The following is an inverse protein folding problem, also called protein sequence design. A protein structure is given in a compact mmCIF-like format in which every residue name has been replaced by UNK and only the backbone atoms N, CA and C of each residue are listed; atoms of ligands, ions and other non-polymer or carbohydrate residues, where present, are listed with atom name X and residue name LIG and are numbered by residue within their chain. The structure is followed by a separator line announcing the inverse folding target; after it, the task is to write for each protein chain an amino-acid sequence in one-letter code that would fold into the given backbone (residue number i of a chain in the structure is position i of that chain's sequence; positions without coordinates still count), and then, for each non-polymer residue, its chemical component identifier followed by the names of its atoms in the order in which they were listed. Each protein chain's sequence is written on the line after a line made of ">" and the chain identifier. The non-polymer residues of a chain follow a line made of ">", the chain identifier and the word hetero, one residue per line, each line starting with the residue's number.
data_IF_800756443817
#
_entry.id   IF_800756443817
#
_cell.length_a   1.000
_cell.length_b   1.000
_cell.length_c   1.000
_cell.angle_alpha   90.00
_cell.angle_beta   90.00
_cell.angle_gamma   90.00
#
_symmetry.space_group_name_H-M   'P 1'
#
loop_
_entity.id
_entity.type
_entity.pdbx_description
1 polymer ?
#
# COMPACT_ATOMS: atom_id res chain seq x y z
N UNK A 1 9.80 0.94 -1.05
CA UNK A 1 10.04 2.75 -1.35
C UNK A 1 11.35 2.65 -1.84
N UNK A 2 11.95 4.44 -2.11
CA UNK A 2 13.29 4.41 -2.93
C UNK A 2 13.07 5.67 -2.92
N UNK A 3 14.53 5.95 -3.42
CA UNK A 3 14.70 7.53 -4.26
C UNK A 3 15.08 7.44 -5.79
N UNK A 4 14.69 8.57 -6.28
CA UNK A 4 15.20 8.67 -7.62
C UNK A 4 16.51 10.05 -7.80
N UNK A 5 17.15 9.13 -8.95
CA UNK A 5 18.48 9.97 -9.37
C UNK A 5 18.21 10.19 -11.05
N UNK A 6 18.34 11.63 -10.89
CA UNK A 6 18.62 11.96 -12.01
C UNK A 6 19.44 13.69 -12.05
N UNK A 7 18.55 13.83 -13.35
CA UNK A 7 19.19 15.55 -13.60
C UNK A 7 17.85 16.68 -13.43
N UNK A 8 18.27 18.01 -13.37
CA UNK A 8 17.41 18.54 -13.63
C UNK A 8 17.37 20.44 -14.61
N UNK A 9 16.68 20.12 -15.09
CA UNK A 9 17.33 20.81 -16.91
C UNK A 9 16.35 22.06 -17.02
N UNK A 10 16.75 23.64 -16.81
CA UNK A 10 15.86 24.60 -17.40
C UNK A 10 16.19 25.09 -18.88
N UNK A 11 15.15 24.64 -19.57
CA UNK A 11 15.24 25.43 -21.20
C UNK A 11 14.45 26.37 -21.47
N UNK A 12 15.03 27.61 -21.92
CA UNK A 12 14.55 28.69 -22.04
C UNK A 12 13.87 28.26 -23.38
N UNK A 13 12.76 28.53 -23.57
CA UNK A 13 11.43 28.69 -25.20
C UNK A 13 10.61 30.36 -24.70
N UNK A 14 11.64 30.80 -26.00
CA UNK A 14 11.09 32.14 -26.23
C UNK A 14 10.03 31.86 -27.81
N UNK A 15 8.86 32.30 -27.09
CA UNK A 15 7.41 32.37 -27.67
C UNK A 15 7.74 32.99 -28.25
N UNK A 16 7.31 33.34 -29.77
CA UNK A 16 7.21 34.58 -30.64
C UNK A 16 5.79 34.71 -30.74
N UNK A 17 5.04 35.33 -30.15
CA UNK A 17 3.78 35.94 -30.64
C UNK A 17 3.45 36.81 -31.81
N UNK A 18 2.04 36.97 -32.14
CA UNK A 18 1.83 37.88 -33.27
C UNK A 18 2.07 39.23 -33.05
N UNK A 19 1.59 39.51 -31.49
CA UNK A 19 2.03 40.93 -31.50
C UNK A 19 3.68 40.86 -31.16
N UNK A 20 4.51 42.17 -31.61
CA UNK A 20 5.87 42.08 -31.33
C UNK A 20 6.13 42.16 -30.14
N UNK A 21 6.20 41.02 -29.07
CA UNK A 21 6.13 41.35 -27.91
C UNK A 21 6.83 39.94 -27.55
N UNK A 22 8.37 39.61 -27.55
CA UNK A 22 8.76 38.61 -26.93
C UNK A 22 8.25 38.08 -25.54
N UNK A 23 7.66 37.03 -25.28
CA UNK A 23 7.88 36.39 -23.83
C UNK A 23 8.40 34.90 -23.56
N UNK A 24 9.16 34.95 -22.87
CA UNK A 24 10.24 34.30 -22.65
C UNK A 24 10.04 32.95 -21.53
N UNK A 25 9.39 31.95 -21.40
CA UNK A 25 9.22 31.19 -20.79
C UNK A 25 10.19 30.25 -20.47
N UNK A 26 10.35 29.60 -19.00
CA UNK A 26 11.60 29.01 -18.72
C UNK A 26 10.99 27.71 -18.42
N UNK A 27 10.88 26.69 -19.22
CA UNK A 27 10.68 25.00 -18.95
C UNK A 27 11.81 24.33 -17.74
N UNK A 28 11.15 23.73 -16.82
CA UNK A 28 12.08 22.44 -15.69
C UNK A 28 11.71 21.52 -15.69
N UNK A 29 12.63 21.02 -16.70
CA UNK A 29 12.45 19.42 -17.38
C UNK A 29 13.08 18.31 -16.17
N UNK A 30 12.27 17.85 -15.33
CA UNK A 30 13.20 16.64 -14.67
C UNK A 30 13.12 15.51 -15.03
N UNK A 31 14.65 14.95 -15.23
CA UNK A 31 15.29 13.70 -15.69
C UNK A 31 15.20 12.76 -15.00
N UNK A 32 14.46 11.63 -14.46
CA UNK A 32 14.59 10.24 -14.01
C UNK A 32 16.01 9.36 -14.77
N UNK A 33 16.32 9.35 -14.35
CA UNK A 33 17.52 8.32 -15.19
C UNK A 33 17.39 7.13 -14.65
N UNK A 34 17.70 7.10 -12.97
CA UNK A 34 17.78 5.83 -12.07
C UNK A 34 17.15 5.59 -11.01
N UNK A 35 16.68 4.03 -10.14
CA UNK A 35 16.21 4.77 -8.89
C UNK A 35 17.13 3.62 -7.99
N UNK A 36 16.52 3.92 -6.99
CA UNK A 36 17.14 3.44 -5.47
C UNK A 36 16.20 2.38 -4.47
N UNK A 37 16.01 1.40 -4.93
CA UNK A 37 14.92 0.68 -3.86
C UNK A 37 15.50 0.67 -2.42
N UNK A 38 14.79 0.87 -1.51
CA UNK A 38 15.36 0.55 0.02
C UNK A 38 13.94 -0.68 0.30
N UNK A 39 14.72 -1.80 0.53
CA UNK A 39 14.13 -3.00 0.63
C UNK A 39 13.45 -3.19 2.04
N UNK A 40 13.84 -2.34 2.94
CA UNK A 40 13.02 -2.29 4.51
C UNK A 40 12.02 -0.45 4.34
N UNK A 41 10.93 -0.86 4.74
CA UNK A 41 10.21 0.24 5.15
C UNK A 41 11.12 0.47 6.69
N UNK A 42 10.25 2.23 6.66
CA UNK A 42 11.79 2.55 8.11
C UNK A 42 12.82 2.45 8.04
N UNK A 43 13.69 2.53 6.75
CA UNK A 43 14.79 2.28 6.90
C UNK A 43 16.12 3.47 7.25
N UNK A 44 15.09 4.28 6.53
CA UNK A 44 15.71 5.58 6.89
C UNK A 44 14.83 7.00 7.61
N UNK A 45 14.00 6.13 8.30
CA UNK A 45 13.27 7.51 9.22
C UNK A 45 12.28 6.89 9.75
N UNK A 46 11.99 7.15 11.05
CA UNK A 46 11.09 6.58 12.51
C UNK A 46 9.36 6.57 12.09
N UNK A 47 8.67 6.32 12.96
CA UNK A 47 7.28 6.27 13.08
C UNK A 47 6.33 7.53 12.88
N UNK A 48 7.28 8.89 13.53
CA UNK A 48 7.21 9.99 13.18
C UNK A 48 7.57 11.05 12.39
N UNK A 49 8.05 10.01 11.24
CA UNK A 49 8.36 10.64 9.78
C UNK A 49 10.35 11.45 9.93
N UNK A 50 10.72 11.58 11.15
CA UNK A 50 12.07 12.17 11.44
C UNK A 50 12.89 11.17 10.49
N UNK A 51 13.85 12.00 10.37
CA UNK A 51 14.82 11.24 9.12
C UNK A 51 16.07 10.39 9.99
N UNK A 52 16.68 9.26 10.22
CA UNK A 52 17.64 8.82 10.40
C UNK A 52 18.88 9.35 9.17
N UNK A 53 19.89 10.43 9.40
CA UNK A 53 20.38 11.23 8.40
C UNK A 53 21.47 9.58 8.40
N UNK A 54 22.22 9.06 9.61
CA UNK A 54 23.20 8.01 9.19
C UNK A 54 22.92 6.80 8.31
N UNK A 55 21.81 6.10 8.22
CA UNK A 55 21.02 5.26 7.47
C UNK A 55 20.97 6.17 5.98
N UNK A 56 20.36 6.67 6.17
CA UNK A 56 20.06 7.75 4.89
C UNK A 56 21.48 7.89 3.95
N UNK A 57 22.66 8.55 4.82
CA UNK A 57 23.87 8.85 4.39
C UNK A 57 24.53 7.49 3.85
N UNK A 58 24.25 6.26 4.23
CA UNK A 58 24.50 4.68 4.01
C UNK A 58 23.91 4.43 2.97
N UNK A 59 22.38 4.29 2.86
CA UNK A 59 21.80 4.11 1.68
C UNK A 59 22.37 5.13 0.71
N UNK A 60 22.27 6.13 0.21
CA UNK A 60 23.07 7.19 -0.75
C UNK A 60 24.94 7.35 -0.86
N UNK A 61 25.19 6.54 0.27
CA UNK A 61 26.65 6.69 -0.46
C UNK A 61 27.40 5.56 -1.08
N UNK A 62 27.33 5.98 -2.35
CA UNK A 62 27.56 5.20 -3.50
C UNK A 62 26.95 6.03 -4.78
N UNK A 63 25.89 7.29 -4.68
CA UNK A 63 25.47 7.35 -5.82
C UNK A 63 26.41 8.86 -5.96
N UNK A 64 26.37 8.40 -7.40
CA UNK A 64 27.32 9.78 -8.41
C UNK A 64 26.23 10.51 -8.80
N UNK A 65 25.38 10.63 -8.93
CA UNK A 65 24.08 10.89 -9.61
C UNK A 65 23.12 11.98 -7.99
N UNK A 66 22.60 13.35 -8.69
CA UNK A 66 22.06 13.82 -7.86
C UNK A 66 20.63 13.12 -7.20
N UNK A 67 20.03 13.61 -6.04
CA UNK A 67 18.86 13.09 -5.42
C UNK A 67 18.02 13.73 -6.18
N UNK A 68 16.89 13.55 -7.22
CA UNK A 68 16.05 14.49 -7.50
C UNK A 68 14.75 14.27 -7.12
N UNK A 69 14.74 13.69 -5.99
CA UNK A 69 12.98 12.62 -5.54
C UNK A 69 13.16 11.57 -5.25
N UNK A 70 11.82 11.12 -4.38
CA UNK A 70 11.79 9.82 -4.19
C UNK A 70 10.86 9.39 -4.19
N UNK A 71 10.28 7.61 -4.51
CA UNK A 71 9.01 7.05 -4.58
C UNK A 71 8.89 5.91 -3.12
N UNK A 72 7.42 5.93 -3.80
CA UNK A 72 6.32 4.59 -2.69
C UNK A 72 5.34 3.68 -3.77
N UNK A 73 5.66 3.07 -3.19
CA UNK A 73 4.36 2.01 -4.09
C UNK A 73 3.94 1.41 -3.25
N UNK A 74 2.44 1.75 -3.09
CA UNK A 74 1.10 1.46 -2.57
C UNK A 74 0.65 0.14 -2.94
N UNK A 75 -0.64 -0.24 -2.51
CA UNK A 75 -1.38 -1.39 -2.93
C UNK A 75 -2.99 -1.14 -2.95
N UNK A 76 -4.10 -0.72 -3.35
CA UNK A 76 -5.21 -0.82 -3.25
C UNK A 76 -5.49 0.23 -1.87
N UNK A 77 -5.08 1.47 -2.78
CA UNK A 77 -4.67 2.42 -1.70
C UNK A 77 -5.31 3.80 -3.04
N UNK A 78 -6.01 4.82 -2.14
CA UNK A 78 -5.89 6.24 -3.43
C UNK A 78 -4.63 6.64 -3.74
N UNK A 79 -5.01 7.71 -5.13
CA UNK A 79 -3.51 8.38 -5.44
C UNK A 79 -3.70 9.55 -5.02
N UNK A 80 -3.24 9.53 -3.33
CA UNK A 80 -3.04 11.05 -2.73
C UNK A 80 -1.94 10.85 -1.71
N UNK A 81 -1.18 11.67 -1.23
CA UNK A 81 -0.20 11.76 0.10
C UNK A 81 -1.03 11.27 1.09
N UNK A 82 -0.14 10.69 1.97
CA UNK A 82 -0.94 10.19 3.31
C UNK A 82 0.14 11.11 4.26
N UNK A 83 -0.54 11.18 5.35
CA UNK A 83 0.49 12.47 6.60
C UNK A 83 1.51 12.41 6.51
N UNK A 84 2.26 10.94 6.75
CA UNK A 84 3.42 10.68 7.24
C UNK A 84 4.15 10.88 5.65
N UNK A 85 3.68 10.60 4.76
CA UNK A 85 4.41 10.53 3.11
C UNK A 85 4.66 12.71 2.88
N UNK A 86 4.10 13.40 3.37
CA UNK A 86 4.03 14.92 3.35
C UNK A 86 5.18 15.30 4.00
N UNK A 87 4.89 14.94 5.73
CA UNK A 87 6.30 15.32 6.74
C UNK A 87 7.51 14.73 6.01
N UNK A 88 7.77 13.24 5.72
CA UNK A 88 8.67 12.67 5.37
C UNK A 88 9.39 13.82 3.87
N UNK A 89 8.33 13.72 3.07
CA UNK A 89 8.64 14.75 1.66
C UNK A 89 9.37 16.08 2.48
N UNK A 90 9.05 16.76 3.10
CA UNK A 90 9.05 18.55 3.87
C UNK A 90 10.98 17.83 4.49
N UNK A 91 11.10 16.78 5.50
CA UNK A 91 12.20 16.72 6.01
C UNK A 91 13.37 16.20 4.83
N UNK A 92 13.02 15.39 3.76
CA UNK A 92 14.18 15.22 3.06
C UNK A 92 14.33 16.20 1.99
N UNK A 93 13.84 17.44 2.63
CA UNK A 93 13.61 18.36 1.37
C UNK A 93 14.29 19.24 2.04
N UNK A 94 14.55 19.49 3.65
CA UNK A 94 15.15 20.16 3.75
C UNK A 94 16.69 19.51 4.51
N UNK A 95 16.87 18.18 4.45
CA UNK A 95 18.41 17.34 4.77
C UNK A 95 18.97 17.52 3.57
N UNK A 96 17.89 17.54 2.39
CA UNK A 96 18.93 17.12 1.06
C UNK A 96 19.09 18.52 0.09
N UNK A 97 19.31 20.04 0.95
CA UNK A 97 18.32 21.13 0.35
C UNK A 97 18.38 21.00 -1.11
N UNK A 98 17.08 20.40 -1.35
CA UNK A 98 16.67 20.10 -2.59
C UNK A 98 15.30 20.30 -2.83
N UNK A 99 14.93 22.30 -2.98
CA UNK A 99 13.57 22.60 -3.12
C UNK A 99 12.57 22.18 -4.22
N UNK A 100 13.26 21.58 -5.51
CA UNK A 100 12.44 20.84 -6.31
C UNK A 100 12.49 19.48 -6.04
N UNK A 101 12.60 19.12 -4.57
CA UNK A 101 12.50 17.94 -4.55
C UNK A 101 10.90 16.94 -5.35
N UNK A 102 11.00 16.15 -5.65
CA UNK A 102 9.75 15.32 -6.48
C UNK A 102 9.39 13.81 -5.65
N UNK A 103 7.81 13.73 -5.61
CA UNK A 103 7.61 11.96 -5.50
C UNK A 103 6.57 11.53 -6.02
N UNK A 104 6.92 10.42 -6.38
CA UNK A 104 6.47 9.57 -7.31
C UNK A 104 5.94 8.31 -6.66
N UNK A 105 4.43 8.41 -6.47
CA UNK A 105 3.61 7.95 -5.87
C UNK A 105 3.03 7.08 -6.91
N UNK A 106 3.18 5.26 -6.56
CA UNK A 106 2.32 4.49 -7.29
C UNK A 106 1.68 3.58 -6.61
N UNK A 107 0.27 3.69 -6.96
CA UNK A 107 -0.57 2.85 -6.92
C UNK A 107 -1.31 1.57 -7.46
N UNK A 108 -1.22 0.03 -7.22
CA UNK A 108 -1.64 -0.96 -7.79
C UNK A 108 -3.08 -1.43 -7.25
N UNK A 109 -3.76 -1.46 -7.94
CA UNK A 109 -5.25 -1.84 -7.39
C UNK A 109 -5.37 -3.14 -8.63
N UNK A 110 -6.32 -3.84 -7.71
CA UNK A 110 -7.32 -4.83 -8.25
C UNK A 110 -9.00 -4.25 -8.96
N UNK A 111 -8.98 -4.26 -10.43
CA UNK A 111 -10.26 -4.05 -10.38
C UNK A 111 -11.20 -4.83 -10.79
N UNK A 112 -10.84 -5.98 -10.66
CA UNK A 112 -12.21 -7.04 -10.78
C UNK A 112 -11.97 -7.62 -9.59
N UNK A 113 -13.45 -8.67 -8.57
CA UNK A 113 -13.44 -9.42 -7.86
C UNK A 113 -12.36 -10.76 -7.77
N UNK A 114 -12.29 -10.85 -9.55
CA UNK A 114 -11.54 -12.14 -9.85
C UNK A 114 -10.12 -12.08 -10.24
N UNK A 115 -9.84 -11.17 -9.95
CA UNK A 115 -8.14 -10.91 -9.57
C UNK A 115 -7.78 -10.86 -11.52
N UNK A 116 -8.80 -10.81 -12.37
CA UNK A 116 -8.74 -10.79 -13.94
C UNK A 116 -7.63 -9.40 -14.23
N UNK A 117 -8.03 -8.23 -13.92
CA UNK A 117 -7.82 -6.89 -14.05
C UNK A 117 -6.74 -6.08 -13.31
N UNK A 118 -5.84 -5.67 -13.75
CA UNK A 118 -5.02 -5.16 -12.10
C UNK A 118 -4.65 -3.33 -12.96
N UNK A 119 -4.65 -2.33 -12.13
CA UNK A 119 -4.56 -1.14 -12.59
C UNK A 119 -3.02 -0.56 -12.34
N UNK A 120 -2.25 -0.19 -12.68
CA UNK A 120 -0.99 0.71 -12.30
C UNK A 120 -1.23 1.70 -12.25
N UNK A 121 -1.69 2.79 -11.48
CA UNK A 121 -1.94 3.93 -11.13
C UNK A 121 -0.49 5.08 -10.93
N UNK A 122 0.06 6.15 -11.63
CA UNK A 122 1.29 6.40 -11.16
C UNK A 122 1.04 8.46 -11.26
N UNK A 123 1.66 8.86 -10.30
CA UNK A 123 1.14 10.30 -10.31
C UNK A 123 2.55 10.73 -9.85
N UNK A 124 3.24 12.02 -9.98
CA UNK A 124 4.65 12.59 -9.68
C UNK A 124 3.72 13.76 -8.94
N UNK A 125 4.18 13.84 -7.78
CA UNK A 125 3.98 15.30 -6.94
C UNK A 125 5.26 16.15 -6.65
N UNK A 126 4.72 17.71 -6.73
CA UNK A 126 5.91 18.41 -6.27
C UNK A 126 5.14 20.15 -5.05
N UNK A 127 5.79 19.71 -4.62
CA UNK A 127 5.08 20.92 -3.12
C UNK A 127 5.00 21.71 -3.82
N UNK A 128 3.96 23.16 -3.49
CA UNK A 128 4.30 24.46 -5.03
C UNK A 128 3.42 25.05 -3.69
N UNK A 129 3.78 26.17 -2.90
CA UNK A 129 3.08 26.85 -2.20
C UNK A 129 2.35 26.62 -0.81
N UNK A 130 3.39 25.56 -0.63
CA UNK A 130 2.60 24.59 0.35
C UNK A 130 1.37 23.30 0.29
N UNK A 131 0.85 23.68 -0.96
CA UNK A 131 0.17 22.50 -1.53
C UNK A 131 1.20 21.64 -2.69
N UNK A 132 0.50 20.39 -2.31
CA UNK A 132 1.19 19.28 -3.12
C UNK A 132 0.59 19.05 -4.70
N UNK A 133 0.99 19.46 -5.97
CA UNK A 133 0.17 19.92 -6.95
C UNK A 133 1.33 18.41 -8.09
N UNK A 134 0.21 17.99 -8.46
CA UNK A 134 0.40 16.78 -9.63
C UNK A 134 1.33 17.15 -10.86
N UNK A 135 2.71 16.94 -11.07
CA UNK A 135 3.40 17.41 -12.25
C UNK A 135 3.25 16.02 -13.56
N UNK A 136 3.17 16.77 -14.64
CA UNK A 136 2.61 15.79 -15.86
C UNK A 136 4.06 15.07 -15.96
N UNK A 137 4.06 13.52 -15.81
CA UNK A 137 4.91 12.74 -16.67
C UNK A 137 5.00 11.99 -17.58
N UNK A 138 5.57 12.11 -18.20
CA UNK A 138 5.91 11.70 -19.69
C UNK A 138 6.96 10.26 -19.56
N UNK A 139 6.67 9.58 -20.34
CA UNK A 139 7.85 8.43 -20.77
C UNK A 139 7.75 8.55 -21.81
N UNK A 140 9.15 8.56 -22.12
CA UNK A 140 9.83 8.53 -23.49
C UNK A 140 9.92 6.98 -23.97
N UNK A 141 9.71 7.00 -25.29
CA UNK A 141 9.29 5.98 -26.13
C UNK A 141 9.83 6.20 -27.92
N UNK A 142 9.99 5.61 -28.37
CA UNK A 142 10.26 5.53 -30.37
C UNK A 142 9.46 6.34 -30.73
N UNK A 143 8.06 6.27 -30.34
CA UNK A 143 6.76 6.33 -31.44
C UNK A 143 6.96 8.27 -31.43
N UNK A 144 7.65 8.78 -30.01
CA UNK A 144 7.80 9.72 -30.06
C UNK A 144 8.81 11.22 -31.38
N UNK A 145 9.33 9.91 -32.02
CA UNK A 145 10.23 10.50 -33.23
C UNK A 145 9.68 10.91 -34.08
N UNK A 146 9.85 11.49 -34.49
CA UNK A 146 9.22 12.82 -36.14
C UNK A 146 9.15 11.49 -37.19
N UNK A 147 8.17 11.81 -37.89
CA UNK A 147 7.70 10.53 -38.92
C UNK A 147 8.64 10.58 -40.23
N UNK A 148 9.22 9.73 -39.96
CA UNK A 148 10.48 10.31 -41.30
C UNK A 148 9.26 9.41 -42.40
N UNK A 149 8.93 10.30 -43.50
CA UNK A 149 8.80 9.11 -45.27
C UNK A 149 9.72 9.35 -45.59
N UNK A 150 9.79 7.95 -46.09
CA UNK A 150 11.26 7.68 -47.20
C UNK A 150 10.46 7.94 -48.99
N UNK A 151 11.26 9.00 -49.34
CA UNK A 151 11.21 9.24 -50.62
C UNK A 151 10.65 8.55 -51.90
N UNK A 152 9.78 7.74 -51.93
CA UNK A 152 9.95 6.44 -53.14
C UNK A 152 10.43 7.05 -54.80
N UNK A 153 9.58 8.10 -54.80
CA UNK A 153 9.65 8.70 -56.06
C UNK A 153 11.04 10.29 -56.16
N UNK A 154 11.38 10.45 -57.19
CA UNK A 154 12.39 11.68 -57.50
C UNK A 154 11.64 12.69 -58.48
N UNK A 155 11.62 13.82 -58.43
CA UNK A 155 10.65 14.44 -60.02
C UNK A 155 11.91 14.31 -60.58
N UNK A 156 11.39 14.56 -62.14
CA UNK A 156 12.18 14.32 -63.05
C UNK A 156 13.14 15.47 -63.00
N UNK A 157 14.44 16.18 -63.49
CA UNK A 157 14.92 17.41 -63.61
C UNK A 157 15.75 17.10 -65.09
N UNK A 158 15.09 18.33 -66.00
CA UNK A 158 16.07 18.11 -67.78
C UNK A 158 17.22 18.69 -67.61
N UNK A 159 17.32 19.47 -66.11
CA UNK A 159 18.67 20.64 -66.18
C UNK A 159 20.07 20.01 -66.10
N UNK A 160 20.86 20.17 -67.21
CA UNK A 160 21.90 19.49 -67.29
C UNK A 160 22.97 20.29 -66.16
N UNK A 161 22.92 21.38 -66.08
CA UNK A 161 23.74 22.27 -64.87
C UNK A 161 23.53 21.19 -63.40
N UNK A 162 22.33 21.44 -63.27
CA UNK A 162 21.72 20.69 -61.68
C UNK A 162 22.83 18.94 -61.89
N UNK A 163 22.55 18.52 -62.77
CA UNK A 163 23.08 16.98 -63.13
C UNK A 163 24.72 16.90 -63.21
N UNK A 164 25.34 17.54 -63.49
CA UNK A 164 26.71 18.24 -63.80
C UNK A 164 27.16 18.42 -61.83
N UNK A 165 26.77 19.04 -60.79
CA UNK A 165 26.56 19.71 -60.33
C UNK A 165 26.70 18.61 -59.03
N UNK A 166 25.58 17.62 -59.02
CA UNK A 166 25.37 16.61 -58.44
C UNK A 166 26.30 15.59 -58.74
N UNK A 167 26.87 15.28 -59.75
CA UNK A 167 27.58 14.52 -60.23
C UNK A 167 29.18 14.79 -59.88
N UNK A 168 29.53 16.25 -59.78
CA UNK A 168 30.65 16.29 -59.56
C UNK A 168 30.93 16.58 -58.00
N UNK A 169 29.88 16.05 -56.43
CA UNK A 169 30.00 16.18 -55.75
C UNK A 169 29.18 14.91 -54.82
N UNK A 170 29.00 14.12 -56.43
CA UNK A 170 28.56 12.26 -55.60
C UNK A 170 29.93 12.04 -54.89
N UNK A 171 30.91 11.91 -54.89
CA UNK A 171 31.44 10.85 -53.99
C UNK A 171 32.15 11.46 -52.87
N UNK A 172 31.53 12.56 -52.77
CA UNK A 172 31.57 13.12 -51.15
C UNK A 172 30.45 12.37 -50.03
N UNK A 173 29.33 11.70 -50.70
CA UNK A 173 28.35 10.95 -50.20
C UNK A 173 27.87 9.30 -50.37
N UNK A 174 28.21 9.17 -51.60
CA UNK A 174 28.27 7.80 -52.31
C UNK A 174 29.76 7.29 -52.33
N UNK A 175 29.77 6.15 -52.25
CA UNK A 175 30.57 5.13 -52.21
C UNK A 175 30.46 4.66 -53.82
N UNK A 176 31.75 3.86 -54.51
CA UNK A 176 31.61 3.46 -55.96
C UNK A 176 30.35 2.90 -56.36
N UNK A 177 30.16 2.21 -55.37
CA UNK A 177 29.29 1.10 -55.37
C UNK A 177 27.49 1.79 -55.07
N UNK A 178 27.53 2.93 -55.61
CA UNK A 178 26.42 3.59 -54.77
C UNK A 178 25.81 3.71 -53.91
N UNK A 179 26.31 2.67 -52.65
CA UNK A 179 25.67 3.18 -51.35
C UNK A 179 25.86 4.11 -50.74
N UNK A 180 25.20 4.61 -49.44
CA UNK A 180 25.56 6.22 -49.01
C UNK A 180 26.71 5.59 -47.61
N UNK A 181 27.80 6.56 -47.51
CA UNK A 181 29.00 6.55 -46.91
C UNK A 181 28.11 6.59 -45.15
N UNK A 182 26.85 7.25 -45.40
CA UNK A 182 26.63 7.90 -43.41
C UNK A 182 26.09 6.83 -43.37
N UNK A 183 24.77 5.76 -43.82
CA UNK A 183 24.40 4.64 -43.63
C UNK A 183 25.09 3.85 -43.02
N UNK A 184 25.83 3.32 -44.14
CA UNK A 184 27.10 2.45 -43.44
C UNK A 184 28.13 2.84 -41.60
N UNK A 185 28.01 3.98 -41.72
CA UNK A 185 29.09 4.87 -40.68
C UNK A 185 28.01 4.59 -39.40
N UNK A 186 26.56 4.75 -39.53
CA UNK A 186 26.04 4.69 -38.73
C UNK A 186 25.62 3.31 -37.98
N UNK A 187 25.30 2.18 -39.16
CA UNK A 187 25.44 0.78 -39.15
C UNK A 187 26.19 0.11 -38.08
N UNK A 188 28.18 1.15 -38.27
CA UNK A 188 28.84 0.35 -37.72
C UNK A 188 28.64 0.73 -36.12
N UNK A 189 28.50 2.20 -35.86
CA UNK A 189 28.03 2.55 -34.69
C UNK A 189 26.97 1.78 -33.95
N UNK A 190 25.82 1.40 -35.30
CA UNK A 190 24.93 0.78 -34.10
C UNK A 190 25.58 -0.74 -33.52
N UNK A 191 26.21 -1.58 -34.31
CA UNK A 191 27.05 -2.33 -34.16
C UNK A 191 27.49 -2.28 -33.22
N UNK A 192 28.78 -1.67 -32.81
CA UNK A 192 29.41 -1.52 -32.14
C UNK A 192 28.60 -1.42 -30.60
N UNK A 193 27.86 -0.77 -30.24
CA UNK A 193 26.71 -0.42 -29.11
C UNK A 193 26.05 -1.88 -29.19
N UNK A 194 25.57 -2.07 -30.30
CA UNK A 194 24.54 -3.59 -29.36
C UNK A 194 25.73 -4.98 -29.25
N UNK A 195 26.86 -5.25 -29.65
CA UNK A 195 27.82 -5.95 -29.35
C UNK A 195 28.18 -5.72 -27.24
N UNK A 196 28.16 -4.08 -27.26
CA UNK A 196 28.90 -3.47 -25.87
C UNK A 196 27.32 -3.96 -24.66
N UNK A 197 26.23 -3.52 -25.60
CA UNK A 197 24.98 -4.22 -24.56
C UNK A 197 25.04 -5.80 -24.22
N UNK A 198 25.15 -6.34 -25.60
CA UNK A 198 25.51 -7.77 -25.46
C UNK A 198 26.59 -8.05 -24.19
N UNK A 199 27.39 -7.99 -24.01
CA UNK A 199 28.40 -7.65 -23.36
C UNK A 199 28.07 -7.65 -21.91
N UNK A 200 27.08 -5.85 -21.95
CA UNK A 200 26.28 -5.78 -20.47
C UNK A 200 25.74 -6.90 -20.18
N UNK A 201 24.75 -7.18 -21.02
CA UNK A 201 23.78 -8.70 -20.61
C UNK A 201 24.23 -9.95 -19.83
N UNK A 202 25.64 -10.11 -20.79
CA UNK A 202 25.61 -11.51 -19.74
C UNK A 202 26.73 -11.19 -18.83
N UNK A 203 27.18 -9.88 -18.34
CA UNK A 203 27.49 -9.59 -17.27
C UNK A 203 26.14 -9.75 -15.96
N UNK A 204 25.46 -8.96 -16.33
CA UNK A 204 24.03 -9.06 -15.65
C UNK A 204 23.16 -10.71 -15.68
N UNK A 205 23.54 -11.12 -16.45
CA UNK A 205 22.90 -12.54 -16.45
C UNK A 205 23.78 -13.08 -15.27
N UNK A 206 25.21 -13.17 -14.98
CA UNK A 206 26.18 -13.61 -14.18
C UNK A 206 25.84 -13.38 -12.77
N UNK A 207 25.79 -12.02 -12.49
CA UNK A 207 25.09 -11.34 -11.47
C UNK A 207 24.20 -11.35 -10.83
N UNK A 208 22.86 -12.15 -11.75
CA UNK A 208 21.72 -12.31 -11.40
C UNK A 208 21.29 -14.26 -10.39
N UNK A 209 22.30 -14.70 -11.68
CA UNK A 209 22.58 -16.03 -10.99
C UNK A 209 23.08 -15.94 -9.50
N UNK A 210 24.62 -15.23 -9.45
CA UNK A 210 24.94 -14.69 -7.77
C UNK A 210 23.52 -14.35 -7.07
N UNK A 211 23.06 -13.43 -7.20
CA UNK A 211 22.04 -13.09 -6.25
C UNK A 211 21.09 -14.21 -6.21
N UNK A 212 20.49 -15.03 -6.92
CA UNK A 212 19.55 -15.78 -6.78
C UNK A 212 20.10 -17.05 -5.65
N UNK A 213 21.59 -17.69 -5.89
CA UNK A 213 21.90 -18.39 -5.33
C UNK A 213 22.44 -17.74 -3.57
N UNK A 214 23.48 -16.45 -3.63
CA UNK A 214 22.78 -15.80 -2.39
C UNK A 214 21.22 -15.88 -1.47
N UNK A 215 20.74 -15.90 -2.43
CA UNK A 215 18.95 -15.51 -1.48
C UNK A 215 18.17 -16.67 -1.09
N UNK A 216 18.62 -17.62 -1.99
CA UNK A 216 18.31 -19.32 -1.70
C UNK A 216 19.30 -19.82 -0.22
N UNK A 217 20.76 -19.47 -0.27
CA UNK A 217 21.53 -19.65 1.25
C UNK A 217 20.96 -18.77 2.37
N UNK A 218 20.82 -17.55 1.94
CA UNK A 218 20.42 -16.70 3.28
C UNK A 218 18.58 -17.16 3.99
N UNK A 219 17.90 -17.73 2.57
CA UNK A 219 16.44 -18.03 3.19
C UNK A 219 16.85 -19.46 4.06
N UNK A 220 17.66 -20.65 3.40
CA UNK A 220 17.80 -21.62 4.28
C UNK A 220 18.91 -21.37 5.63
N UNK A 221 19.46 -20.62 5.97
CA UNK A 221 20.19 -19.85 6.76
C UNK A 221 18.80 -19.34 7.84
N UNK A 222 18.09 -18.65 7.61
CA UNK A 222 16.64 -17.97 8.15
C UNK A 222 15.89 -19.17 8.90
N UNK A 223 15.53 -20.28 7.96
CA UNK A 223 14.49 -21.49 8.80
C UNK A 223 16.01 -22.18 9.35
N UNK A 224 16.97 -22.11 9.67
CA UNK A 224 17.29 -23.44 9.96
C UNK A 224 17.49 -22.37 11.67
N UNK A 225 17.88 -21.02 11.54
CA UNK A 225 17.71 -20.36 12.62
C UNK A 225 16.32 -20.31 13.10
N UNK A 226 15.73 -19.77 12.52
CA UNK A 226 13.66 -20.57 13.36
C UNK A 226 13.69 -21.80 13.63
N UNK A 227 14.00 -22.27 13.33
CA UNK A 227 13.61 -24.20 13.81
C UNK A 227 14.78 -24.68 14.99
N UNK A 228 15.70 -23.65 15.15
CA UNK A 228 16.54 -23.70 16.71
C UNK A 228 16.19 -22.26 17.16
N UNK A 229 15.65 -21.76 17.42
CA UNK A 229 14.93 -20.74 18.38
C UNK A 229 13.67 -21.33 18.39
N UNK A 230 12.82 -22.10 18.01
CA UNK A 230 11.87 -22.91 18.07
C UNK A 230 12.10 -23.64 18.82
N UNK A 231 13.11 -24.73 19.15
CA UNK A 231 13.55 -25.67 19.73
C UNK A 231 13.83 -25.38 20.78
N UNK A 232 14.92 -24.46 21.61
CA UNK A 232 15.62 -23.91 22.32
C UNK A 232 14.06 -22.83 23.68
N UNK A 233 13.01 -22.70 22.70
CA UNK A 233 11.63 -22.37 22.92
C UNK A 233 10.56 -23.37 23.65
N UNK A 234 10.92 -24.52 23.08
CA UNK A 234 10.47 -25.88 23.42
C UNK A 234 10.99 -26.85 24.98
N UNK A 235 12.62 -26.71 24.21
CA UNK A 235 13.19 -26.88 25.94
C UNK A 235 12.80 -26.39 27.07
N UNK A 236 12.59 -24.80 26.91
CA UNK A 236 12.50 -24.17 27.97
C UNK A 236 11.07 -23.82 28.73
N UNK A 237 10.15 -25.02 27.71
CA UNK A 237 8.58 -25.03 28.26
C UNK A 237 8.64 -26.58 29.28
N UNK A 238 9.56 -27.91 28.36
CA UNK A 238 9.52 -28.81 29.12
C UNK A 238 10.18 -28.84 30.36
N UNK A 239 11.35 -27.62 30.50
CA UNK A 239 12.19 -28.20 32.46
C UNK A 239 10.90 -27.54 33.21
N UNK A 240 10.13 -26.86 32.71
CA UNK A 240 9.61 -26.36 34.04
C UNK A 240 7.76 -26.83 34.22
N UNK A 241 7.66 -28.01 33.10
CA UNK A 241 6.12 -29.48 33.73
C UNK A 241 6.54 -29.29 35.00
N UNK A 242 6.93 -29.31 36.30
CA UNK A 242 6.21 -29.68 37.19
C UNK A 242 4.68 -29.66 37.34
N UNK A 243 4.21 -30.82 37.84
CA UNK A 243 2.90 -31.58 37.65
C UNK A 243 2.41 -30.23 38.02
N UNK A 244 1.42 -29.39 37.26
CA UNK A 244 1.17 -28.18 37.57
C UNK A 244 -0.14 -28.43 39.03
N UNK A 245 0.43 -27.21 40.01
CA UNK A 245 -0.02 -26.49 41.04
C UNK A 245 -1.94 -26.18 40.27
N UNK A 246 -3.05 -26.64 40.65
CA UNK A 246 -3.92 -25.92 40.40
C UNK A 246 -3.64 -24.53 39.60
N UNK A 247 -3.83 -24.24 38.87
CA UNK A 247 -4.29 -22.26 38.07
C UNK A 247 -5.39 -22.04 39.96
N UNK A 248 -4.81 -21.26 40.60
CA UNK A 248 -5.69 -20.95 41.32
C UNK A 248 -6.49 -19.28 40.99
N UNK A 249 -7.69 -19.10 41.33
CA UNK A 249 -8.15 -18.03 40.97
C UNK A 249 -7.62 -16.52 41.76
N UNK A 250 -6.45 -16.15 41.08
CA UNK A 250 -6.16 -15.06 41.96
C UNK A 250 -6.87 -13.80 42.37
N UNK A 251 -7.53 -13.50 41.48
CA UNK A 251 -8.56 -12.28 42.22
C UNK A 251 -9.71 -12.88 42.72
N UNK A 252 -10.10 -13.81 42.96
CA UNK A 252 -11.01 -14.67 44.13
C UNK A 252 -9.94 -14.54 45.37
N UNK A 253 -8.74 -15.43 45.17
CA UNK A 253 -8.13 -15.53 46.26
C UNK A 253 -7.99 -14.10 47.40
N UNK A 254 -7.74 -13.15 46.33
CA UNK A 254 -7.36 -11.98 46.89
C UNK A 254 -8.10 -11.30 47.46
N UNK A 255 -9.46 -11.26 46.61
CA UNK A 255 -10.61 -10.58 47.59
C UNK A 255 -10.63 -10.87 48.78
N UNK A 256 -11.00 -13.09 48.88
CA UNK A 256 -11.19 -12.84 49.98
C UNK A 256 -10.69 -12.66 51.33
N UNK A 257 -8.98 -12.81 50.69
CA UNK A 257 -8.14 -11.81 51.88
C UNK A 257 -8.17 -10.73 52.37
N UNK A 258 -8.92 -9.57 51.00
CA UNK A 258 -9.07 -8.36 51.53
C UNK A 258 -10.29 -8.17 52.46
N UNK A 259 -11.54 -8.98 51.83
CA UNK A 259 -12.76 -8.63 52.41
C UNK A 259 -12.74 -9.38 53.58
N UNK A 260 -12.32 -10.37 53.79
CA UNK A 260 -12.35 -11.31 55.52
C UNK A 260 -11.17 -12.06 55.64
N UNK A 261 -9.67 -11.29 56.38
CA UNK A 261 -8.36 -12.08 56.63
C UNK A 261 -8.76 -13.30 57.98
N UNK A 262 -10.24 -12.64 58.46
CA UNK A 262 -9.55 -13.65 59.29
C UNK A 262 -10.67 -14.75 59.42
N UNK A 263 -11.44 -15.33 58.59
CA UNK A 263 -12.52 -16.06 58.26
C UNK A 263 -11.86 -17.69 58.10
N UNK A 264 -10.63 -18.11 57.74
CA UNK A 264 -10.59 -19.19 57.38
C UNK A 264 -10.89 -19.75 55.59
N UNK A 265 -11.84 -18.78 54.85
CA UNK A 265 -12.64 -18.96 54.06
C UNK A 265 -11.45 -18.94 52.40
N UNK A 266 -9.95 -19.26 52.84
CA UNK A 266 -9.17 -18.79 51.92
C UNK A 266 -8.84 -20.56 50.58
N UNK A 267 -10.15 -21.39 51.57
CA UNK A 267 -9.82 -22.74 50.81
C UNK A 267 -11.28 -23.41 49.93
N UNK A 268 -10.68 -22.58 48.45
CA UNK A 268 -11.70 -22.93 47.31
C UNK A 268 -11.80 -24.49 46.53
N UNK A 269 -10.94 -25.55 47.93
CA UNK A 269 -11.43 -26.94 47.40
C UNK A 269 -11.86 -27.57 48.68
N UNK A 270 -12.98 -28.32 48.01
CA UNK A 270 -13.55 -29.50 48.86
C UNK A 270 -13.00 -30.94 48.38
N UNK A 271 -13.25 -31.92 49.66
CA UNK A 271 -12.93 -33.42 48.87
C UNK A 271 -14.63 -33.35 48.51
N UNK A 272 -14.59 -35.01 47.74
CA UNK A 272 -15.44 -35.33 47.58
C UNK A 272 -16.76 -36.11 48.18
N UNK A 273 -16.11 -35.98 49.18
CA UNK A 273 -17.27 -36.93 50.48
C UNK A 273 -17.82 -35.60 51.62
N UNK A 274 -17.07 -34.15 50.89
CA UNK A 274 -17.92 -32.77 51.31
C UNK A 274 -17.41 -32.04 52.27
N UNK A 275 -16.32 -32.42 52.63
CA UNK A 275 -15.10 -32.67 53.85
C UNK A 275 -14.14 -31.20 53.23
N UNK A 276 -14.19 -30.05 53.98
CA UNK A 276 -13.02 -29.23 53.27
C UNK A 276 -11.50 -29.31 53.33
N UNK A 277 -10.83 -29.43 52.42
CA UNK A 277 -9.79 -29.52 52.45
C UNK A 277 -8.85 -27.92 52.27
N UNK A 278 -7.80 -28.11 53.20
CA UNK A 278 -6.82 -26.49 54.08
C UNK A 278 -5.66 -26.64 53.21
N UNK A 279 -5.40 -27.19 52.58
CA UNK A 279 -3.61 -27.92 52.23
C UNK A 279 -3.45 -26.49 50.88
N UNK A 280 -4.37 -26.31 50.16
CA UNK A 280 -4.35 -25.42 49.05
C UNK A 280 -4.73 -23.98 48.81
N UNK A 281 -4.55 -23.30 50.08
CA UNK A 281 -4.70 -22.27 50.35
C UNK A 281 -3.85 -21.01 49.81
N UNK A 282 -4.35 -20.37 48.71
CA UNK A 282 -3.63 -19.00 47.94
C UNK A 282 -2.88 -17.96 49.21
N UNK A 283 -2.13 -18.38 49.70
CA UNK A 283 -1.23 -17.85 50.66
C UNK A 283 -0.20 -16.14 49.87
N UNK A 284 -0.26 -16.31 48.85
CA UNK A 284 0.13 -15.47 47.83
C UNK A 284 -0.19 -14.20 47.81
N UNK A 285 0.32 -13.04 48.13
CA UNK A 285 0.08 -11.50 47.97
C UNK A 285 0.01 -11.07 46.94
N UNK A 286 -1.24 -11.00 46.06
CA UNK A 286 -0.67 -10.55 44.32
C UNK A 286 -0.91 -9.30 43.82
N UNK A 287 -0.83 -8.34 45.08
CA UNK A 287 -0.50 -6.86 44.81
C UNK A 287 -1.47 -6.05 44.06
N UNK A 288 -2.86 -7.00 43.83
CA UNK A 288 -4.15 -6.45 43.61
C UNK A 288 -4.79 -5.57 44.14
N UNK A 289 -5.30 -4.29 43.50
CA UNK A 289 -6.17 -3.36 44.13
C UNK A 289 -7.41 -3.84 43.96
N UNK A 290 -8.27 -4.32 44.98
CA UNK A 290 -9.67 -4.19 44.70
C UNK A 290 -10.44 -3.51 45.64
N UNK A 291 -10.49 -2.32 44.84
CA UNK A 291 -11.48 -1.54 45.12
C UNK A 291 -12.91 -1.60 44.60
N UNK A 292 -13.95 -2.34 45.70
CA UNK A 292 -15.19 -2.39 45.59
C UNK A 292 -15.81 -2.64 46.91
N UNK A 293 -17.12 -1.83 47.43
CA UNK A 293 -17.80 -2.54 48.67
C UNK A 293 -18.47 -3.51 48.50
N UNK A 294 -18.69 -4.80 49.22
CA UNK A 294 -19.44 -5.23 49.52
C UNK A 294 -20.34 -4.80 50.04
N UNK A 295 -21.99 -5.44 49.24
CA UNK A 295 -22.90 -4.92 49.33
C UNK A 295 -23.76 -3.97 50.54
N UNK A 296 -24.12 -3.08 49.92
CA UNK A 296 -24.14 -1.60 51.08
C UNK A 296 -25.49 -2.17 51.99
N UNK A 297 -24.86 -2.21 53.69
CA UNK A 297 -26.07 -2.76 54.45
C UNK A 297 -27.00 -1.35 55.23
N UNK A 298 -27.58 -1.46 54.19
CA UNK A 298 -29.04 -0.32 54.79
C UNK A 298 -30.05 -0.81 55.83
N UNK A 299 -30.30 -0.22 56.69
CA UNK A 299 -30.95 -1.10 57.74
C UNK A 299 -32.34 -0.24 58.01
N UNK A 300 -33.34 -0.85 56.77
CA UNK A 300 -34.68 -0.06 57.01
C UNK A 300 -35.37 -0.23 58.14
N UNK A 301 -35.98 0.72 58.85
CA UNK A 301 -36.48 0.37 59.88
C UNK A 301 -38.15 0.44 59.63
N UNK A 302 -38.80 -1.28 59.87
CA UNK A 302 -40.11 -0.64 60.04
C UNK A 302 -41.79 -0.65 59.37
N UNK A 303 -42.33 -1.67 58.96
CA UNK A 303 -43.89 -1.31 59.09
C UNK A 303 -44.36 -2.64 59.74
N UNK A 304 -45.17 -2.37 60.70
CA UNK A 304 -46.20 -3.17 61.72
C UNK A 304 -47.06 -3.64 61.19
N UNK A 305 -46.97 -5.23 61.63
CA UNK A 305 -48.40 -6.37 61.16
C UNK A 305 -49.45 -5.79 61.27
N UNK A 306 -50.69 -6.26 61.04
CA UNK A 306 -51.74 -6.56 61.43
C UNK A 306 -52.60 -7.39 60.95
N UNK A 307 -52.64 -8.47 62.13
CA UNK A 307 -53.77 -9.07 61.87
C UNK A 307 -55.21 -9.80 60.79
N UNK A 308 -54.94 -11.58 60.65
CA UNK A 308 -55.92 -11.90 60.53
C UNK A 308 -57.33 -11.84 61.01
N UNK A 309 -58.41 -11.83 59.75
CA UNK A 309 -59.93 -11.97 60.35
C UNK A 309 -60.42 -12.71 58.93
N UNK A 310 -61.00 -14.33 59.66
CA UNK A 310 -61.50 -15.10 58.95
C UNK A 310 -62.93 -14.71 58.53
N UNK A 311 -63.40 -14.97 57.21
CA UNK A 311 -64.75 -15.67 56.68
C UNK A 311 -66.54 -15.30 57.07
N UNK A 312 -66.86 -14.50 56.84
CA UNK A 312 -68.06 -15.26 56.60
C UNK A 312 -69.20 -14.49 55.34
N UNK A 313 -70.00 -15.51 54.75
CA UNK A 313 -70.54 -15.79 52.90
C UNK A 313 -71.73 -14.79 53.24
N UNK A 314 -71.89 -14.68 51.60
CA UNK A 314 -73.08 -14.48 50.74
C UNK A 314 -72.79 -14.85 49.27
N UNK A 315 -73.67 -15.66 49.02
CA UNK A 315 -73.60 -16.15 47.20
C UNK A 315 -74.31 -15.95 46.45
N UNK A 316 -74.28 -15.12 45.15
CA UNK A 316 -74.76 -15.85 44.14
C UNK A 316 -74.35 -14.62 42.29
N UNK A 317 -73.48 -15.17 42.19
CA UNK A 317 -73.32 -15.77 40.40
C UNK A 317 -73.89 -14.57 39.57
N UNK A 318 -73.31 -14.40 38.19
CA UNK A 318 -71.87 -14.78 37.75
C UNK A 318 -71.61 -13.74 36.31
N UNK A 319 -70.05 -13.74 35.89
CA UNK A 319 -69.78 -14.56 34.98
C UNK A 319 -68.25 -15.22 34.88
N UNK A 320 -67.92 -16.23 35.33
CA UNK A 320 -66.98 -17.19 34.23
C UNK A 320 -65.27 -15.96 34.32
N UNK A 321 -64.66 -16.31 35.01
CA UNK A 321 -63.15 -17.42 34.60
C UNK A 321 -62.25 -16.74 33.94
N UNK A 322 -60.54 -16.85 34.05
CA UNK A 322 -60.29 -17.14 35.30
C UNK A 322 -58.66 -16.90 35.06
N UNK A 323 -57.67 -16.54 35.82
CA UNK A 323 -56.49 -15.97 35.95
C UNK A 323 -55.31 -17.12 35.65
N UNK A 324 -54.26 -16.48 35.33
CA UNK A 324 -52.88 -16.47 36.24
C UNK A 324 -52.05 -15.78 35.73
N UNK A 325 -51.76 -15.32 37.02
CA UNK A 325 -50.29 -14.57 36.66
C UNK A 325 -49.08 -15.63 36.51
N UNK A 326 -47.90 -14.87 36.74
CA UNK A 326 -46.30 -15.45 36.90
C UNK A 326 -45.66 -15.91 35.41
N UNK A 327 -44.32 -15.09 35.23
CA UNK A 327 -43.23 -15.21 35.71
C UNK A 327 -42.10 -14.10 35.51
N UNK A 328 -41.45 -13.61 36.52
CA UNK A 328 -40.09 -12.67 36.46
C UNK A 328 -39.70 -14.03 35.69
N UNK A 329 -38.74 -13.10 34.31
CA UNK A 329 -37.67 -13.24 33.85
C UNK A 329 -36.63 -12.55 33.32
N UNK A 330 -35.94 -11.83 34.13
CA UNK A 330 -34.71 -10.89 33.98
C UNK A 330 -34.10 -11.74 32.94
N UNK A 331 -33.46 -11.62 31.81
CA UNK A 331 -32.52 -12.37 30.89
C UNK A 331 -31.99 -10.99 31.00
N UNK A 332 -30.47 -11.16 31.73
CA UNK A 332 -29.77 -10.42 31.18
C UNK A 332 -29.01 -10.73 30.27
N UNK A 333 -29.28 -10.55 28.90
CA UNK A 333 -28.26 -10.40 27.84
C UNK A 333 -27.44 -9.24 27.39
N UNK A 334 -26.16 -9.32 27.89
CA UNK A 334 -25.11 -8.93 26.80
C UNK A 334 -25.44 -8.15 26.05
N UNK A 335 -24.99 -6.81 26.58
CA UNK A 335 -24.53 -5.68 25.08
C UNK A 335 -22.65 -6.27 24.76
N UNK A 336 -23.86 -6.37 23.57
CA UNK A 336 -22.49 -6.39 22.92
C UNK A 336 -22.73 -5.63 21.78
N UNK A 337 -21.99 -4.72 21.31
CA UNK A 337 -22.56 -3.43 20.68
C UNK A 337 -21.54 -3.82 19.30
N UNK A 338 -22.42 -4.42 18.27
CA UNK A 338 -21.84 -4.16 16.58
C UNK A 338 -23.00 -2.39 16.13
N UNK A 339 -22.02 -1.67 15.86
CA UNK A 339 -22.55 -0.21 15.69
C UNK A 339 -23.00 -0.73 13.61
N UNK A 340 -23.89 -1.00 13.48
CA UNK A 340 -24.49 -0.70 12.25
C UNK A 340 -25.23 0.75 12.16
N UNK A 341 -25.05 1.45 11.57
CA UNK A 341 -25.47 2.36 10.86
C UNK A 341 -25.66 2.15 9.49
N UNK A 342 -27.11 1.92 9.09
CA UNK A 342 -27.07 2.10 7.32
C UNK A 342 -28.37 2.71 7.35
N UNK A 343 -28.14 4.02 6.84
CA UNK A 343 -28.71 5.23 6.65
C UNK A 343 -28.74 5.09 4.65
N UNK A 344 -30.54 4.45 4.17
CA UNK A 344 -30.67 4.95 3.01
C UNK A 344 -30.57 6.45 2.57
N UNK A 345 -30.11 6.84 1.70
CA UNK A 345 -30.82 8.44 1.50
C UNK A 345 -30.40 7.87 -0.43
N UNK A 346 -31.55 7.27 -0.79
CA UNK A 346 -31.64 7.35 -2.81
C UNK A 346 -32.01 8.75 -2.69
N UNK A 347 -31.14 9.05 -3.67
CA UNK A 347 -31.35 9.89 -4.97
C UNK A 347 -30.47 10.04 -6.34
N UNK A 348 -30.70 8.95 -7.29
CA UNK A 348 -30.73 8.57 -8.56
C UNK A 348 -30.81 9.95 -9.25
N UNK A 349 -29.20 10.15 -9.52
CA UNK A 349 -28.67 11.00 -10.64
C UNK A 349 -28.50 10.66 -11.64
N UNK A 350 -29.16 10.15 -13.16
CA UNK A 350 -28.97 10.28 -14.53
C UNK A 350 -27.43 11.05 -14.66
N UNK A 351 -26.43 10.28 -14.69
CA UNK A 351 -25.54 11.50 -15.49
C UNK A 351 -25.97 10.77 -16.82
N UNK A 352 -26.26 11.64 -17.76
CA UNK A 352 -25.96 11.46 -19.19
C UNK A 352 -24.57 10.87 -20.08
N UNK A 353 -24.23 10.20 -20.90
CA UNK A 353 -22.65 9.80 -21.74
C UNK A 353 -23.30 11.37 -22.70
N UNK A 354 -22.22 12.86 -22.84
CA UNK A 354 -22.15 13.39 -24.06
C UNK A 354 -21.58 12.49 -25.27
N UNK A 355 -22.07 12.11 -25.73
CA UNK A 355 -21.05 11.52 -26.97
C UNK A 355 -21.15 12.75 -27.96
N UNK A 356 -20.08 13.78 -28.43
CA UNK A 356 -20.51 14.52 -29.67
C UNK A 356 -20.22 13.57 -30.72
N UNK A 357 -21.23 13.22 -31.63
CA UNK A 357 -20.80 12.52 -33.10
C UNK A 357 -20.80 13.96 -33.99
N UNK A 358 -19.96 13.67 -35.06
CA UNK A 358 -20.20 14.55 -36.25
C UNK A 358 -19.87 13.74 -36.82
N UNK A 359 -21.35 13.90 -37.50
CA UNK A 359 -21.39 12.92 -39.03
C UNK A 359 -20.28 13.69 -39.80
N UNK A 360 -19.65 12.39 -40.88
CA UNK A 360 -19.69 12.57 -42.57
C UNK A 360 -19.87 11.15 -43.52
N UNK A 361 -21.03 10.86 -43.66
CA UNK A 361 -20.76 10.49 -44.97
C UNK A 361 -20.60 9.18 -45.23
N UNK A 362 -21.81 8.32 -45.44
CA UNK A 362 -21.36 7.01 -46.40
C UNK A 362 -21.68 7.02 -47.47
N UNK A 363 -20.54 6.03 -48.05
CA UNK A 363 -21.12 5.46 -49.33
C UNK A 363 -20.77 4.19 -49.31
N UNK A 364 -21.93 3.28 -49.69
CA UNK A 364 -22.08 1.65 -49.52
C UNK A 364 -21.37 1.52 -51.28
N UNK A 365 -20.41 0.53 -51.06
CA UNK A 365 -20.53 -0.30 -51.92
C UNK A 365 -19.99 -1.86 -51.91
N UNK A 366 -20.64 -3.16 -51.54
CA UNK A 366 -20.46 -4.31 -52.16
C UNK A 366 -19.39 -5.32 -52.12
N UNK A 367 -19.52 -6.28 -51.62
CA UNK A 367 -18.96 -7.54 -52.15
C UNK A 367 -17.49 -7.79 -52.10
N UNK A 368 -16.57 -8.86 -51.60
CA UNK A 368 -17.11 -10.36 -51.49
C UNK A 368 -16.36 -11.11 -50.27
N UNK A 369 -16.98 -11.82 -49.33
CA UNK A 369 -16.30 -13.20 -48.81
C UNK A 369 -15.08 -13.28 -49.24
N UNK A 370 -13.91 -13.76 -48.66
CA UNK A 370 -13.12 -14.60 -48.29
C UNK A 370 -11.95 -14.99 -47.11
N UNK A 371 -12.38 -15.98 -46.44
CA UNK A 371 -11.59 -16.89 -45.50
C UNK A 371 -10.66 -15.84 -45.46
N UNK A 372 -9.38 -15.77 -44.43
CA UNK A 372 -7.84 -15.87 -43.71
C UNK A 372 -8.09 -16.01 -42.74
N UNK A 373 -6.78 -17.22 -42.45
CA UNK A 373 -6.91 -17.74 -41.10
C UNK A 373 -5.92 -17.05 -39.93
N UNK A 374 -5.95 -18.17 -38.63
CA UNK A 374 -5.30 -17.25 -37.55
C UNK A 374 -4.04 -16.88 -37.40
N UNK A 375 -4.00 -16.07 -37.16
CA UNK A 375 -2.20 -15.87 -36.46
C UNK A 375 -1.61 -16.24 -35.30
N UNK A 376 -0.42 -16.60 -35.07
CA UNK A 376 0.05 -17.16 -34.09
C UNK A 376 0.26 -16.18 -32.84
N UNK A 377 0.07 -16.53 -31.65
CA UNK A 377 0.17 -15.73 -30.39
C UNK A 377 1.89 -16.24 -30.26
N UNK A 378 2.34 -15.17 -29.49
CA UNK A 378 3.41 -15.14 -28.74
C UNK A 378 3.48 -15.90 -27.59
#
# INVERSE_FOLDING_TARGET
>A
EGFLLGDVKGEAKNSITDSQMDDVEVVYTIDIQKHLPCYQLFSFYNSAGELNELALKKILSGCKKSVIGWYRFRRNTDQTMTFRERLLHKNLQSHLANQGLVFLLLTSSVMTETCSTYRLEHALHRPQEGLFQKVPLVVTNLGMAEQQGYRTVSGSCISSGFVRAVRQHRSEFFYEDGSLQEVQKINEMYVTLQEELKKICSTVEVSERSVEKLLAEVSQLKEEVKKKKQQQQQSHSEDGDHPGQPEENVLLCQALQTFFPNSGLQACIVSFKGQQITKNCCNTDHNIDIMDKLTLMVEEQDFTEAETRHLTKRKVRGTTTGSKAFKKSRSLQLHQKPLRDQEDSDQERKLTLSSTETDEDTLEKTRDTNEYPQSPTF
#
